data_IF_491017563876
#
_entry.id   IF_491017563876
#
_cell.length_a   1.000
_cell.length_b   1.000
_cell.length_c   1.000
_cell.angle_alpha   90.00
_cell.angle_beta   90.00
_cell.angle_gamma   90.00
#
_symmetry.space_group_name_H-M   'P 1'
#
loop_
_entity.id
_entity.type
_entity.pdbx_description
1 polymer ?
#
# COMPACT_ATOMS: atom_id res chain seq x y z
N UNK A 1 18.66 -1.54 3.04
CA UNK A 1 17.56 -1.02 3.68
C UNK A 1 15.76 -1.33 3.86
N UNK A 2 15.82 -2.22 4.49
CA UNK A 2 14.31 -2.92 5.08
C UNK A 2 13.37 -1.40 5.32
N UNK A 3 12.55 -1.93 4.58
CA UNK A 3 11.22 -1.03 4.70
C UNK A 3 9.88 -1.44 5.64
N UNK A 4 10.38 -2.51 6.44
CA UNK A 4 9.39 -2.93 7.21
C UNK A 4 9.29 -2.50 8.22
N UNK A 5 8.05 -2.42 9.15
CA UNK A 5 7.78 -1.60 10.50
C UNK A 5 7.55 -0.40 9.99
N UNK A 6 7.94 0.71 8.69
CA UNK A 6 8.14 1.80 8.39
C UNK A 6 6.50 2.22 8.07
N UNK A 7 6.17 3.11 8.00
CA UNK A 7 4.92 4.06 7.23
C UNK A 7 4.97 4.33 6.19
N UNK A 8 3.91 3.88 4.90
CA UNK A 8 3.69 4.08 4.01
C UNK A 8 2.45 5.21 3.78
N UNK A 9 3.06 6.41 3.61
CA UNK A 9 1.65 7.03 3.84
C UNK A 9 1.14 7.82 1.90
N UNK A 10 0.14 8.02 1.94
CA UNK A 10 -0.15 8.39 0.59
C UNK A 10 -0.04 9.94 0.04
N UNK A 11 0.91 10.35 -0.82
CA UNK A 11 0.35 11.43 -1.28
C UNK A 11 -0.62 12.21 -2.26
N UNK A 12 -1.71 10.98 -2.52
CA UNK A 12 -2.66 11.38 -3.51
C UNK A 12 -3.91 11.33 -2.77
N UNK A 13 -5.34 12.00 -3.01
CA UNK A 13 -6.48 11.82 -2.56
C UNK A 13 -6.76 10.31 -3.48
N UNK A 14 -7.72 9.50 -2.98
CA UNK A 14 -8.68 8.22 -3.26
C UNK A 14 -7.29 7.61 -4.04
N UNK A 15 -5.90 6.71 -3.20
CA UNK A 15 -4.86 5.88 -3.60
C UNK A 15 -6.03 4.89 -2.91
N UNK A 16 -5.86 3.78 -4.16
CA UNK A 16 -6.28 2.68 -3.97
C UNK A 16 -5.68 1.72 -3.10
N UNK A 17 -5.86 0.92 -2.43
CA UNK A 17 -5.50 -0.30 -1.60
C UNK A 17 -6.51 -1.75 -1.87
N UNK A 18 -5.99 -2.83 -2.14
CA UNK A 18 -6.12 -4.21 -2.63
C UNK A 18 -6.27 -4.89 -1.26
N UNK A 19 -7.10 -5.68 -1.44
CA UNK A 19 -7.53 -6.77 -0.56
C UNK A 19 -6.42 -7.72 -0.69
N UNK A 20 -6.09 -8.31 -2.32
CA UNK A 20 -4.90 -9.55 -2.80
C UNK A 20 -4.01 -8.47 -3.60
N UNK A 21 -2.58 -9.44 -3.59
CA UNK A 21 -1.62 -8.93 -4.48
C UNK A 21 -2.24 -8.77 -5.78
N UNK A 22 -2.70 -7.65 -6.24
CA UNK A 22 -3.11 -7.37 -8.05
C UNK A 22 -3.76 -5.85 -7.99
N UNK A 23 -4.13 -5.73 -9.06
CA UNK A 23 -4.20 -4.48 -9.94
C UNK A 23 -5.60 -4.46 -10.26
N UNK A 24 -5.88 -5.63 -10.31
CA UNK A 24 -7.27 -5.53 -10.92
C UNK A 24 -8.65 -5.10 -9.39
N UNK A 25 -9.41 -4.19 -10.81
CA UNK A 25 -10.68 -3.23 -10.12
C UNK A 25 -11.32 -4.28 -9.24
N UNK A 26 -11.56 -5.49 -9.45
CA UNK A 26 -12.31 -6.33 -8.53
C UNK A 26 -11.54 -6.82 -7.29
N UNK A 27 -10.49 -6.81 -7.05
CA UNK A 27 -9.46 -6.72 -6.00
C UNK A 27 -9.18 -5.49 -4.91
N UNK A 28 -9.78 -4.92 -5.50
CA UNK A 28 -9.87 -3.02 -4.98
C UNK A 28 -11.03 -3.21 -3.15
N UNK A 29 -10.36 -2.95 -2.40
CA UNK A 29 -10.96 -2.83 -0.83
C UNK A 29 -11.34 -1.35 -0.69
N UNK A 30 -10.39 -0.56 -1.23
CA UNK A 30 -10.98 1.25 -0.46
C UNK A 30 -10.26 1.61 -1.03
N UNK A 31 -9.93 3.17 -0.60
CA UNK A 31 -9.16 4.09 -1.07
C UNK A 31 -8.99 4.68 0.43
N UNK A 32 -7.62 5.32 0.04
CA UNK A 32 -6.96 6.26 1.15
C UNK A 32 -6.37 7.47 0.41
N UNK A 33 -6.71 8.82 1.59
CA UNK A 33 -6.55 9.61 0.87
C UNK A 33 -4.83 10.46 1.84
N UNK A 34 -4.69 11.11 0.93
CA UNK A 34 -3.21 12.01 1.25
C UNK A 34 -3.05 12.18 2.88
N UNK A 35 -1.79 11.96 3.41
CA UNK A 35 -1.52 11.73 4.63
C UNK A 35 -1.52 10.83 5.78
N UNK A 36 -2.73 10.18 4.95
CA UNK A 36 -3.35 9.14 5.55
C UNK A 36 -2.29 7.56 5.19
N UNK A 37 -1.88 6.63 5.66
CA UNK A 37 -1.35 5.38 5.48
C UNK A 37 -1.45 4.32 6.56
N UNK A 38 -0.15 3.13 5.85
CA UNK A 38 -0.53 1.94 6.62
C UNK A 38 1.13 1.88 7.16
N UNK A 39 1.41 0.34 7.98
CA UNK A 39 2.37 -0.23 8.42
C UNK A 39 3.15 -0.97 7.17
N UNK A 40 4.19 -1.13 7.12
CA UNK A 40 4.52 -1.80 5.65
C UNK A 40 5.18 -3.24 6.57
N UNK A 41 4.38 -4.17 6.24
CA UNK A 41 4.98 -5.54 6.41
C UNK A 41 6.21 -5.98 5.36
N UNK A 42 6.19 -5.69 4.53
CA UNK A 42 6.79 -6.32 3.44
C UNK A 42 6.59 -5.69 1.89
N UNK A 43 7.79 -5.60 0.82
CA UNK A 43 7.80 -5.26 -0.29
C UNK A 43 7.42 -6.39 -1.01
N UNK A 44 6.29 -6.63 -2.10
CA UNK A 44 6.34 -7.63 -2.80
C UNK A 44 6.22 -7.25 -4.17
N UNK A 45 6.47 -8.10 -5.53
CA UNK A 45 6.48 -7.63 -7.16
C UNK A 45 5.27 -8.51 -7.77
N UNK A 46 4.20 -7.78 -8.00
CA UNK A 46 2.75 -8.11 -8.82
C UNK A 46 3.04 -7.61 -10.10
N UNK A 47 2.96 -8.72 -11.03
CA UNK A 47 3.03 -8.52 -12.60
C UNK A 47 3.89 -7.77 -12.91
N UNK A 48 5.09 -7.34 -12.03
CA UNK A 48 6.14 -6.89 -12.61
C UNK A 48 6.64 -5.55 -12.02
N UNK A 49 5.50 -4.69 -11.25
CA UNK A 49 5.03 -3.89 -10.61
C UNK A 49 5.12 -3.90 -8.91
N UNK A 50 5.91 -3.52 -8.16
CA UNK A 50 6.12 -3.35 -6.56
C UNK A 50 4.75 -3.09 -5.78
N UNK A 51 4.66 -3.55 -5.13
CA UNK A 51 3.56 -3.16 -4.10
C UNK A 51 4.06 -3.08 -2.58
N UNK A 52 3.49 -2.68 -1.59
CA UNK A 52 3.62 -3.18 -0.07
C UNK A 52 2.55 -3.64 -0.08
N UNK A 53 3.18 -5.02 0.73
CA UNK A 53 2.09 -5.74 1.59
C UNK A 53 1.97 -4.97 2.62
N UNK A 54 0.68 -4.57 3.43
CA UNK A 54 0.73 -3.86 4.67
C UNK A 54 -0.37 -3.84 5.72
N UNK A 55 -0.61 -3.32 6.57
CA UNK A 55 -1.71 -3.85 7.66
C UNK A 55 -2.08 -2.40 8.30
N UNK A 56 -3.51 -2.01 8.76
CA UNK A 56 -3.89 -1.21 9.40
C UNK A 56 -3.82 -1.25 11.09
N UNK A 57 -4.21 0.01 11.48
CA UNK A 57 -4.09 -0.28 13.24
C UNK A 57 -5.20 -1.47 13.85
N UNK A 58 -6.15 -1.87 12.93
CA UNK A 58 -6.68 -3.22 13.18
C UNK A 58 -6.30 -4.55 13.32
N UNK A 59 -5.04 -4.63 12.51
CA UNK A 59 -4.03 -5.83 12.46
C UNK A 59 -4.75 -5.80 11.03
N UNK A 60 -5.49 -5.78 9.96
CA UNK A 60 -6.08 -6.34 8.88
C UNK A 60 -4.83 -5.93 7.28
N UNK A 61 -4.68 -7.12 6.52
CA UNK A 61 -4.15 -6.93 5.87
C UNK A 61 -4.01 -6.15 4.41
N UNK A 62 -3.63 -5.53 3.28
CA UNK A 62 -3.72 -5.11 2.39
C UNK A 62 -2.68 -4.93 0.93
N UNK A 63 -2.95 -4.73 0.33
CA UNK A 63 -1.97 -4.47 -0.70
C UNK A 63 -2.10 -3.23 -1.48
N UNK A 64 -0.61 -2.03 -1.31
CA UNK A 64 -0.99 -0.39 -1.81
C UNK A 64 0.51 -0.45 -2.79
N UNK A 65 0.50 0.49 -3.87
CA UNK A 65 1.45 0.64 -4.89
C UNK A 65 2.61 0.97 -3.75
N UNK A 66 4.01 0.91 -4.44
CA UNK A 66 5.20 1.11 -3.87
C UNK A 66 5.72 1.98 -4.79
N UNK A 67 5.34 3.06 -5.73
CA UNK A 67 5.59 3.36 -6.22
C UNK A 67 5.74 5.24 -5.77
N UNK A 68 6.92 5.47 -5.85
CA UNK A 68 7.04 7.49 -4.83
C UNK A 68 6.55 8.01 -5.80
N UNK A 69 5.91 7.81 -6.59
CA UNK A 69 4.92 9.17 -7.25
C UNK A 69 3.62 8.98 -6.64
N UNK A 70 2.84 8.04 -5.90
CA UNK A 70 1.64 8.28 -5.09
C UNK A 70 2.17 7.88 -3.44
N UNK A 71 3.15 7.14 -3.29
CA UNK A 71 3.37 7.02 -1.73
C UNK A 71 4.65 7.75 -1.34
N UNK A 72 5.03 7.41 -0.01
CA UNK A 72 6.22 8.39 0.12
C UNK A 72 6.38 6.99 1.57
N UNK A 73 7.50 6.61 1.84
CA UNK A 73 7.64 5.74 3.36
C UNK A 73 8.76 6.64 4.21
N UNK A 74 7.77 6.77 5.51
CA UNK A 74 8.71 7.51 6.88
C UNK A 74 9.18 6.66 7.68
#
# INVERSE_FOLDING_TARGET
MSCVGKRVVSKVNNLRFYDAPSWQDKDVSGTVDAGLGFTIDVKVSVNGSPQYKVHNSKGKTYYVTASNVYVRVN
#
